data_IF_542172966670
#
_entry.id   IF_542172966670
#
_cell.length_a   1.000
_cell.length_b   1.000
_cell.length_c   1.000
_cell.angle_alpha   90.00
_cell.angle_beta   90.00
_cell.angle_gamma   90.00
#
_symmetry.space_group_name_H-M   'P 1'
#
loop_
_entity.id
_entity.type
_entity.pdbx_description
1 polymer ?
#
# COMPACT_ATOMS: atom_id res chain seq x y z
N UNK A 1 -5.82 8.81 1.46
CA UNK A 1 -6.62 7.71 2.02
C UNK A 1 -5.40 6.42 2.43
N UNK A 2 -4.96 6.31 3.58
CA UNK A 2 -4.08 4.92 3.73
C UNK A 2 -5.19 3.59 4.59
N UNK A 3 -4.82 2.45 4.21
CA UNK A 3 -5.15 1.04 4.51
C UNK A 3 -4.15 0.57 5.20
N UNK A 4 -4.36 -0.28 6.27
CA UNK A 4 -3.08 -1.22 6.54
C UNK A 4 -3.42 -2.73 7.06
N UNK A 5 -3.07 -3.33 6.95
CA UNK A 5 -3.29 -5.02 7.31
C UNK A 5 -4.56 -5.51 6.27
N UNK A 6 -5.15 -5.86 7.25
CA UNK A 6 -6.88 -6.31 7.17
C UNK A 6 -7.43 -4.81 6.28
N UNK A 7 -7.57 -3.65 6.53
CA UNK A 7 -7.58 -2.41 6.04
C UNK A 7 -6.95 -1.98 4.81
N UNK A 8 -5.95 -2.51 4.31
CA UNK A 8 -4.85 -2.12 3.24
C UNK A 8 -5.98 -2.01 1.97
N UNK A 9 -6.83 -3.24 1.75
CA UNK A 9 -7.21 -2.89 0.13
C UNK A 9 -8.54 -2.18 0.53
N UNK A 10 -9.08 -1.44 1.49
CA UNK A 10 -10.51 -0.56 1.79
C UNK A 10 -9.95 0.78 1.34
N UNK A 11 -8.36 1.42 0.90
CA UNK A 11 -7.82 2.44 0.46
C UNK A 11 -8.42 2.34 -1.11
N UNK A 12 -8.05 1.06 -1.67
CA UNK A 12 -8.60 0.94 -3.07
C UNK A 12 -9.94 1.21 -3.13
N UNK A 13 -10.95 0.65 -2.14
CA UNK A 13 -12.60 0.72 -2.20
C UNK A 13 -13.09 2.13 -2.51
N UNK A 14 -12.43 2.98 -1.36
CA UNK A 14 -12.47 4.47 -0.88
C UNK A 14 -12.49 5.34 -2.39
N UNK A 15 -11.81 4.93 -2.99
CA UNK A 15 -11.57 5.46 -4.76
C UNK A 15 -13.06 5.91 -5.31
N UNK A 16 -14.08 5.47 -4.80
CA UNK A 16 -15.28 5.59 -4.93
C UNK A 16 -15.99 6.83 -4.83
N UNK A 17 -14.92 7.27 -3.24
CA UNK A 17 -14.82 8.79 -3.33
C UNK A 17 -14.60 9.99 -4.18
N UNK A 18 -14.62 10.65 -4.57
CA UNK A 18 -13.75 11.68 -5.45
C UNK A 18 -13.10 12.60 -4.25
N UNK A 19 -12.93 12.68 -3.05
CA UNK A 19 -11.84 13.14 -2.05
C UNK A 19 -10.85 12.48 -2.03
N UNK A 20 -10.93 11.09 -2.43
CA UNK A 20 -9.60 10.10 -2.25
C UNK A 20 -8.97 10.19 -3.62
N UNK A 21 -7.84 10.78 -3.25
CA UNK A 21 -6.52 11.50 -4.40
C UNK A 21 -5.51 10.44 -4.31
N UNK A 22 -4.97 10.25 -3.03
CA UNK A 22 -3.94 9.41 -2.85
C UNK A 22 -4.33 8.42 -2.17
N UNK A 23 -4.63 6.52 -2.87
CA UNK A 23 -4.50 5.60 -2.07
C UNK A 23 -3.33 4.92 -1.88
N UNK A 24 -2.83 4.54 -0.70
CA UNK A 24 -2.10 4.22 0.21
C UNK A 24 -2.45 2.90 0.58
N UNK A 25 -2.14 1.35 0.29
CA UNK A 25 -2.09 0.20 0.61
C UNK A 25 -0.62 -0.49 1.40
N UNK A 26 -0.77 -0.37 2.54
CA UNK A 26 -0.21 -0.92 3.66
C UNK A 26 -0.39 -2.12 3.88
N UNK A 27 0.60 -3.04 3.83
CA UNK A 27 0.52 -4.34 3.44
C UNK A 27 -0.83 -5.09 3.39
N UNK A 28 -1.19 -4.89 2.41
CA UNK A 28 -3.00 -5.13 2.12
C UNK A 28 -3.03 -6.68 2.19
N UNK A 29 -3.63 -7.25 3.55
CA UNK A 29 -3.78 -8.56 3.92
C UNK A 29 -4.95 -9.37 3.26
N UNK A 30 -5.94 -8.67 2.84
CA UNK A 30 -7.37 -9.66 2.13
C UNK A 30 -7.11 -9.38 0.70
N UNK A 31 -7.96 -10.30 0.47
CA UNK A 31 -8.44 -11.53 1.05
C UNK A 31 -7.45 -12.56 1.13
N UNK A 32 -7.31 -13.37 2.12
CA UNK A 32 -6.29 -14.37 2.26
C UNK A 32 -6.25 -15.29 1.66
N UNK A 33 -6.48 -15.57 0.46
CA UNK A 33 -6.16 -16.38 -0.71
C UNK A 33 -5.05 -15.76 -1.33
N UNK A 34 -4.52 -14.93 -1.08
CA UNK A 34 -3.42 -13.87 -1.67
C UNK A 34 -3.45 -13.63 -3.22
N UNK A 35 -4.75 -13.77 -3.63
CA UNK A 35 -4.82 -13.45 -4.76
C UNK A 35 -5.71 -12.80 -5.60
N UNK A 36 -6.97 -12.20 -4.69
CA UNK A 36 -7.42 -11.13 -5.01
C UNK A 36 -7.09 -9.70 -4.23
N UNK A 37 -8.32 -8.79 -4.90
CA UNK A 37 -7.93 -7.56 -4.23
C UNK A 37 -9.05 -7.14 -3.32
N UNK A 38 -9.24 -6.52 -2.37
CA UNK A 38 -10.14 -6.43 -1.11
C UNK A 38 -11.14 -5.17 -1.62
N UNK A 39 -11.88 -5.40 -2.97
CA UNK A 39 -13.01 -4.43 -3.18
C UNK A 39 -13.83 -5.25 -4.21
N UNK A 40 -15.14 -5.05 -4.20
CA UNK A 40 -15.91 -5.18 -5.23
C UNK A 40 -15.54 -4.73 -6.67
N UNK A 41 -16.59 -5.81 -7.88
CA UNK A 41 -16.11 -5.46 -8.98
C UNK A 41 -16.63 -3.80 -9.38
N UNK A 42 -17.50 -3.17 -8.95
CA UNK A 42 -17.80 -1.71 -8.98
C UNK A 42 -16.96 -1.08 -8.41
N UNK A 43 -16.48 -0.89 -7.32
CA UNK A 43 -15.23 -0.39 -6.86
C UNK A 43 -14.07 -0.50 -7.84
N UNK A 44 -13.76 -1.24 -7.73
CA UNK A 44 -12.19 -1.47 -9.40
C UNK A 44 -12.60 -1.30 -10.53
N UNK A 45 -13.90 -1.18 -10.80
CA UNK A 45 -14.07 -0.55 -11.93
C UNK A 45 -13.86 0.97 -12.09
N UNK A 46 -14.90 1.36 -10.52
CA UNK A 46 -14.80 2.85 -10.22
C UNK A 46 -13.06 3.08 -10.04
N UNK A 47 -12.14 2.69 -9.51
CA UNK A 47 -10.84 3.14 -9.48
C UNK A 47 -10.17 2.91 -10.56
N UNK A 48 -10.15 2.11 -11.54
CA UNK A 48 -9.64 1.69 -13.05
C UNK A 48 -10.27 3.10 -13.70
N UNK A 49 -11.05 3.71 -13.41
CA UNK A 49 -11.57 5.07 -14.30
C UNK A 49 -11.12 6.20 -13.97
N UNK A 50 -11.32 6.53 -12.67
CA UNK A 50 -10.44 7.23 -11.99
C UNK A 50 -8.66 7.65 -12.20
N UNK A 51 -7.94 6.43 -12.07
CA UNK A 51 -6.75 6.12 -12.15
C UNK A 51 -6.50 6.65 -13.61
N UNK A 52 -7.26 6.70 -14.79
CA UNK A 52 -7.25 7.01 -16.20
C UNK A 52 -7.22 7.88 -16.74
N UNK A 53 -8.98 8.46 -15.65
CA UNK A 53 -9.19 10.00 -16.17
C UNK A 53 -9.05 11.14 -15.38
N UNK A 54 -8.20 10.90 -14.72
CA UNK A 54 -8.00 12.06 -13.36
C UNK A 54 -6.14 11.65 -13.14
N UNK A 55 -5.40 11.21 -13.73
CA UNK A 55 -3.95 10.98 -13.81
C UNK A 55 -3.70 10.49 -12.08
N UNK A 56 -4.39 9.44 -11.41
CA UNK A 56 -4.17 9.08 -10.13
C UNK A 56 -3.41 8.06 -9.82
N UNK A 57 -2.34 7.63 -8.94
CA UNK A 57 -1.70 6.30 -9.04
C UNK A 57 -2.27 5.80 -7.28
N UNK A 58 -1.45 5.03 -7.20
CA UNK A 58 -1.15 3.97 -5.68
C UNK A 58 -0.22 3.61 -5.48
N UNK A 59 0.18 3.51 -4.20
CA UNK A 59 1.52 3.31 -3.52
C UNK A 59 1.06 1.76 -2.59
N UNK A 60 1.70 1.07 -2.67
CA UNK A 60 1.61 -0.47 -2.14
C UNK A 60 2.79 -0.83 -1.55
N UNK A 61 2.76 -0.75 -0.19
CA UNK A 61 4.17 -1.00 0.82
C UNK A 61 4.51 -2.73 1.20
N UNK A 62 5.32 -3.03 1.13
CA UNK A 62 4.65 -4.63 1.86
C UNK A 62 6.60 -4.83 2.73
N UNK A 63 6.80 -6.15 3.07
CA UNK A 63 7.94 -6.44 3.38
C UNK A 63 8.08 -7.45 2.70
N UNK A 64 9.54 -7.81 1.89
CA UNK A 64 9.15 -8.81 0.67
C UNK A 64 9.00 -10.68 1.49
N UNK A 65 9.83 -10.82 2.58
CA UNK A 65 9.22 -11.89 2.97
C UNK A 65 7.74 -12.13 3.74
N UNK A 66 6.89 -11.00 4.01
CA UNK A 66 5.35 -10.83 4.43
C UNK A 66 4.53 -11.75 3.67
N UNK A 67 4.18 -12.91 4.14
CA UNK A 67 3.70 -14.49 3.98
C UNK A 67 1.99 -14.07 3.91
N UNK A 68 1.63 -12.78 4.42
CA UNK A 68 0.30 -12.15 4.44
C UNK A 68 0.03 -11.42 3.44
N UNK A 69 0.77 -10.78 2.67
CA UNK A 69 0.83 -10.03 1.42
C UNK A 69 1.94 -10.50 0.14
N UNK A 70 1.35 -11.89 -0.13
CA UNK A 70 2.17 -12.57 -0.92
C UNK A 70 2.73 -11.49 -2.71
N UNK A 71 3.35 -12.09 -3.46
CA UNK A 71 3.92 -11.18 -4.33
C UNK A 71 2.75 -11.55 -5.14
N UNK A 72 1.94 -12.34 -5.18
CA UNK A 72 0.88 -12.62 -5.94
C UNK A 72 -0.16 -11.38 -5.86
N UNK A 73 -0.21 -10.96 -4.64
CA UNK A 73 -1.04 -9.91 -4.49
C UNK A 73 -0.51 -8.30 -5.14
N UNK A 74 0.57 -8.39 -5.44
CA UNK A 74 0.88 -6.96 -6.21
C UNK A 74 0.96 -6.98 -7.42
N UNK A 75 1.48 -8.89 -8.02
CA UNK A 75 1.50 -9.13 -9.50
C UNK A 75 -0.38 -8.80 -9.60
N UNK A 76 -1.22 -8.92 -8.94
CA UNK A 76 -2.75 -8.44 -8.96
C UNK A 76 -3.01 -7.08 -9.22
N UNK A 77 -2.77 -6.10 -8.55
CA UNK A 77 -2.56 -4.82 -8.69
C UNK A 77 -2.18 -3.75 -10.06
N UNK A 78 -0.64 -4.92 -9.93
CA UNK A 78 0.07 -4.33 -11.67
C UNK A 78 -0.69 -4.68 -12.43
N UNK A 79 -1.41 -6.36 -12.69
CA UNK A 79 -2.44 -6.68 -13.66
C UNK A 79 -3.60 -5.54 -13.76
N UNK A 80 -3.93 -5.32 -12.71
CA UNK A 80 -5.37 -4.14 -12.61
C UNK A 80 -4.89 -2.58 -13.13
N UNK A 81 -4.13 -2.21 -12.29
CA UNK A 81 -3.99 -0.74 -12.92
C UNK A 81 -2.74 -0.29 -13.66
N UNK A 82 -1.29 -0.89 -13.95
CA UNK A 82 -0.29 -1.24 -14.57
C UNK A 82 0.85 0.05 -14.20
N UNK A 83 1.05 1.10 -14.59
CA UNK A 83 2.06 2.23 -14.58
C UNK A 83 1.26 2.76 -13.14
N UNK A 84 -0.01 2.84 -13.10
CA UNK A 84 0.00 3.39 -11.89
C UNK A 84 0.10 3.14 -10.54
N UNK A 85 0.46 1.72 -10.57
CA UNK A 85 1.15 1.18 -9.28
C UNK A 85 2.30 1.27 -9.45
N UNK A 86 2.79 2.16 -7.61
CA UNK A 86 4.57 2.36 -7.05
C UNK A 86 4.46 1.52 -5.89
N UNK A 87 5.17 0.52 -5.98
CA UNK A 87 5.37 -0.65 -5.05
C UNK A 87 6.74 -0.60 -4.22
N UNK A 88 6.45 -0.41 -3.00
CA UNK A 88 7.68 -0.06 -1.86
C UNK A 88 7.58 -1.16 -1.56
N UNK A 89 8.74 -2.77 -1.94
CA UNK A 89 8.68 -3.54 -0.83
C UNK A 89 10.67 -3.45 -0.31
N UNK A 90 10.11 -3.54 1.40
CA UNK A 90 11.59 -3.67 1.86
C UNK A 90 12.01 -4.76 2.30
N UNK A 91 13.30 -4.59 3.10
CA UNK A 91 14.09 -5.85 3.15
C UNK A 91 13.57 -6.29 4.73
N UNK A 92 14.13 -7.43 5.64
CA UNK A 92 13.12 -7.58 6.90
C UNK A 92 14.32 -6.87 7.49
N UNK A 93 15.40 -6.58 7.26
CA UNK A 93 16.57 -6.11 8.37
C UNK A 93 15.70 -4.57 8.45
N UNK A 94 14.80 -3.94 7.70
CA UNK A 94 14.36 -2.27 7.40
C UNK A 94 13.53 -2.42 8.49
N UNK A 95 12.93 -3.48 9.38
CA UNK A 95 11.72 -3.46 10.25
C UNK A 95 12.78 -3.43 11.52
N UNK A 96 12.06 -2.67 12.45
CA UNK A 96 12.41 -2.47 13.69
C UNK A 96 12.14 -4.33 14.78
N UNK A 97 13.59 -3.93 15.11
CA UNK A 97 13.74 -4.95 16.36
C UNK A 97 13.34 -5.37 17.60
N UNK A 98 12.80 -6.28 17.50
CA UNK A 98 12.19 -7.16 18.72
C UNK A 98 10.42 -7.02 18.78
N UNK A 99 10.20 -7.04 17.72
CA UNK A 99 8.92 -7.40 17.37
C UNK A 99 8.62 -8.83 17.40
N UNK A 100 7.43 -9.08 17.98
CA UNK A 100 7.26 -10.50 18.58
C UNK A 100 6.33 -11.36 17.38
N UNK A 101 6.48 -10.78 15.92
CA UNK A 101 6.41 -11.43 14.64
C UNK A 101 6.69 -11.06 13.55
N UNK A 102 7.02 -11.89 12.01
CA UNK A 102 7.75 -11.66 11.15
C UNK A 102 7.35 -10.33 11.00
N UNK A 103 8.60 -9.39 10.14
CA UNK A 103 7.83 -7.80 9.73
C UNK A 103 6.79 -8.23 8.43
N UNK A 104 5.69 -7.57 8.59
CA UNK A 104 4.41 -7.03 8.36
C UNK A 104 4.16 -5.71 8.18
N UNK A 105 3.94 -4.91 9.56
CA UNK A 105 3.49 -3.60 9.57
C UNK A 105 4.14 -2.42 9.90
N UNK A 106 4.40 -2.08 8.17
CA UNK A 106 5.31 -1.23 7.59
C UNK A 106 5.32 -0.03 8.32
N UNK A 107 4.13 0.76 8.47
CA UNK A 107 4.04 2.54 9.04
C UNK A 107 3.57 2.30 10.52
N UNK A 108 3.47 1.36 11.15
CA UNK A 108 3.71 0.94 12.49
C UNK A 108 4.21 0.12 13.98
N UNK A 109 4.07 -0.94 13.73
CA UNK A 109 4.95 -1.88 14.59
C UNK A 109 6.73 -1.84 13.92
N UNK A 110 6.44 -2.05 12.74
CA UNK A 110 8.22 -2.49 12.00
C UNK A 110 8.37 -1.10 11.60
N UNK A 111 8.06 0.03 11.77
CA UNK A 111 8.23 1.05 11.76
C UNK A 111 9.54 1.50 12.49
N UNK A 112 10.97 1.60 11.78
CA UNK A 112 11.82 1.68 12.77
C UNK A 112 12.63 3.41 13.25
N UNK A 113 12.24 3.83 13.91
CA UNK A 113 11.76 5.29 14.63
C UNK A 113 13.11 5.09 14.78
N UNK A 114 14.19 4.78 15.72
CA UNK A 114 15.64 4.88 16.13
C UNK A 114 16.48 5.19 15.17
N UNK A 115 16.52 4.56 13.64
CA UNK A 115 16.93 4.56 12.29
C UNK A 115 16.34 5.04 11.85
N UNK A 116 16.77 6.86 11.54
CA UNK A 116 15.97 7.39 10.35
C UNK A 116 16.27 7.15 9.10
N UNK A 117 17.38 6.65 8.85
CA UNK A 117 17.77 6.24 7.62
C UNK A 117 17.14 4.93 7.14
N UNK A 118 16.27 4.13 8.06
CA UNK A 118 15.97 2.59 7.78
C UNK A 118 14.74 2.53 6.30
N UNK A 119 14.63 1.87 5.86
CA UNK A 119 14.26 1.36 4.61
C UNK A 119 12.32 1.73 5.11
N UNK A 120 12.07 1.54 6.40
CA UNK A 120 10.60 1.76 6.88
C UNK A 120 10.28 3.21 7.02
N UNK A 121 11.76 3.49 7.39
CA UNK A 121 10.89 5.43 7.70
C UNK A 121 11.15 5.98 6.58
N UNK A 122 12.18 5.49 5.45
CA UNK A 122 12.10 6.03 3.96
C UNK A 122 10.54 5.79 3.55
N UNK A 123 10.28 4.49 3.50
CA UNK A 123 8.81 4.58 3.33
C UNK A 123 7.96 5.51 3.77
N UNK A 124 7.77 5.52 5.17
CA UNK A 124 6.86 6.23 5.56
C UNK A 124 7.08 8.15 5.06
N UNK A 125 8.11 8.28 4.49
CA UNK A 125 8.63 9.58 4.11
C UNK A 125 8.05 9.75 3.00
N UNK A 126 8.37 8.24 1.71
CA UNK A 126 7.67 8.61 0.48
C UNK A 126 6.39 8.89 0.86
N UNK A 127 5.19 7.89 1.99
CA UNK A 127 3.87 7.82 1.98
C UNK A 127 3.57 9.85 2.39
N UNK A 128 4.35 10.39 2.86
CA UNK A 128 4.04 11.59 3.11
C UNK A 128 4.35 12.66 2.15
N UNK A 129 4.99 12.12 1.27
CA UNK A 129 5.77 12.99 -0.15
C UNK A 129 4.47 12.36 -1.17
N UNK A 130 3.77 11.56 -1.09
CA UNK A 130 3.06 11.52 -2.20
C UNK A 130 1.36 11.62 -1.78
N UNK A 131 1.19 11.90 -0.72
CA UNK A 131 0.23 12.80 -0.28
C UNK A 131 0.42 14.10 -0.67
N UNK A 132 1.58 14.62 0.47
CA UNK A 132 1.50 16.02 -0.55
C UNK A 132 1.77 16.58 -1.60
N UNK A 133 2.21 15.93 -2.46
CA UNK A 133 2.11 15.73 -3.86
C UNK A 133 0.32 16.04 -4.86
N UNK A 134 -0.05 15.02 -3.84
CA UNK A 134 -1.83 14.41 -4.81
C UNK A 134 -2.52 16.04 -4.17
N UNK A 135 -2.52 16.67 -2.59
CA UNK A 135 -2.89 17.77 -2.30
C UNK A 135 -2.88 19.07 -2.72
N UNK A 136 -1.50 19.30 -3.12
CA UNK A 136 -0.40 20.50 -3.68
C UNK A 136 -0.28 21.00 -2.38
N UNK A 137 0.46 20.58 -0.90
CA UNK A 137 0.68 20.84 0.35
C UNK A 137 2.16 20.79 0.38
#
# INVERSE_FOLDING_TARGET
AVGTCFTGGFALAMMTEPAVVAPVLSQPSLPLNGKGLDCSASELACAKRRFKDEDLSLLALRFSSDKLVPNARIERLKAAFGDKVEVVELADEDAAPGVPMAPHSVLTLHLHLSVPDSGSMQARDKVIAFFKDRVGA
#
